data_IF_080836030148
#
_entry.id   IF_080836030148
#
_cell.length_a   1.000
_cell.length_b   1.000
_cell.length_c   1.000
_cell.angle_alpha   90.00
_cell.angle_beta   90.00
_cell.angle_gamma   90.00
#
_symmetry.space_group_name_H-M   'P 1'
#
loop_
_entity.id
_entity.type
_entity.pdbx_description
1 polymer ?
#
# COMPACT_ATOMS: atom_id res chain seq x y z
N UNK A 1 18.66 -25.39 -46.40
CA UNK A 1 18.85 -23.92 -44.61
C UNK A 1 17.97 -24.43 -43.83
N UNK A 2 18.57 -24.69 -42.59
CA UNK A 2 17.98 -25.32 -41.77
C UNK A 2 17.99 -23.75 -40.89
N UNK A 3 16.67 -23.62 -40.55
CA UNK A 3 16.33 -22.40 -39.65
C UNK A 3 16.30 -23.19 -37.95
N UNK A 4 17.34 -22.79 -37.35
CA UNK A 4 17.40 -23.34 -35.73
C UNK A 4 15.93 -22.20 -35.11
N UNK A 5 15.64 -22.77 -34.71
CA UNK A 5 14.79 -22.39 -33.67
C UNK A 5 15.11 -21.86 -32.17
N UNK A 6 15.80 -20.75 -32.10
CA UNK A 6 16.55 -20.79 -30.59
C UNK A 6 15.89 -20.51 -29.31
N UNK A 7 14.98 -21.77 -28.76
CA UNK A 7 14.05 -21.91 -28.01
C UNK A 7 15.12 -21.37 -26.62
N UNK A 8 14.99 -19.58 -26.40
CA UNK A 8 15.27 -18.90 -25.22
C UNK A 8 13.87 -18.14 -24.82
N UNK A 9 12.37 -18.71 -24.81
CA UNK A 9 11.72 -17.75 -23.95
C UNK A 9 11.97 -17.94 -22.21
N UNK A 10 12.50 -16.67 -22.02
CA UNK A 10 12.63 -16.33 -20.71
C UNK A 10 11.06 -15.67 -20.62
N UNK A 11 10.12 -17.02 -19.79
CA UNK A 11 8.76 -16.38 -19.29
C UNK A 11 8.70 -15.07 -18.93
N UNK A 12 8.23 -14.39 -19.82
CA UNK A 12 8.35 -12.80 -19.29
C UNK A 12 7.21 -12.82 -18.40
N UNK A 13 8.00 -12.81 -17.22
CA UNK A 13 6.88 -12.47 -16.07
C UNK A 13 6.18 -11.56 -16.17
N UNK A 14 5.09 -11.51 -16.37
CA UNK A 14 3.72 -10.84 -16.21
C UNK A 14 3.67 -9.47 -15.65
N UNK A 15 4.38 -8.51 -15.76
CA UNK A 15 4.39 -7.10 -15.05
C UNK A 15 3.84 -7.01 -13.16
N UNK A 16 5.18 -7.46 -12.89
CA UNK A 16 5.22 -7.26 -11.10
C UNK A 16 5.45 -5.69 -11.07
N UNK A 17 5.11 -5.49 -9.81
CA UNK A 17 5.30 -3.95 -9.49
C UNK A 17 7.18 -3.88 -9.40
N UNK A 18 7.57 -2.88 -9.76
CA UNK A 18 9.43 -2.40 -9.67
C UNK A 18 9.54 -2.78 -8.34
N UNK A 19 10.53 -3.89 -8.04
CA UNK A 19 11.55 -3.83 -6.85
C UNK A 19 11.88 -2.52 -6.36
N UNK A 20 11.54 -2.29 -5.19
CA UNK A 20 12.24 -1.04 -4.34
C UNK A 20 13.53 -1.03 -3.65
N UNK A 21 14.07 0.06 -3.79
CA UNK A 21 15.33 -0.01 -3.45
C UNK A 21 15.45 -0.32 -1.81
N UNK A 22 16.79 -1.12 -1.76
CA UNK A 22 17.09 -1.43 -0.18
C UNK A 22 17.02 -0.12 0.85
N UNK A 23 17.90 0.42 0.38
CA UNK A 23 17.98 2.17 0.77
C UNK A 23 16.73 2.91 1.46
N UNK A 24 15.48 2.88 0.61
CA UNK A 24 14.84 2.98 1.61
C UNK A 24 14.04 2.42 2.75
N UNK A 25 14.79 1.60 3.10
CA UNK A 25 14.48 0.72 4.16
C UNK A 25 15.15 1.23 5.43
N UNK A 26 16.53 1.56 4.82
CA UNK A 26 18.10 1.90 6.06
C UNK A 26 17.79 3.12 6.63
N UNK A 27 18.00 3.74 7.81
CA UNK A 27 18.93 4.85 8.26
C UNK A 27 17.48 5.02 9.04
N UNK A 28 16.34 4.74 9.17
CA UNK A 28 15.12 5.68 9.65
C UNK A 28 15.61 5.73 11.07
N UNK A 29 15.56 6.70 11.67
CA UNK A 29 15.46 7.08 12.81
C UNK A 29 14.24 6.86 13.70
N UNK A 30 13.25 7.97 13.09
CA UNK A 30 11.82 7.55 13.11
C UNK A 30 10.97 7.24 12.01
N UNK A 31 10.25 6.65 12.92
CA UNK A 31 9.07 5.62 12.14
C UNK A 31 7.87 6.59 11.08
N UNK A 32 7.22 6.66 10.49
CA UNK A 32 5.81 7.97 10.06
C UNK A 32 5.05 8.02 11.18
N UNK A 33 4.32 7.26 12.14
CA UNK A 33 3.25 7.55 13.10
C UNK A 33 4.12 8.22 14.10
N UNK A 34 5.30 8.24 14.37
CA UNK A 34 5.97 9.36 15.50
C UNK A 34 5.82 10.38 15.15
N UNK A 35 5.69 10.59 13.32
CA UNK A 35 6.06 11.96 12.29
C UNK A 35 4.65 12.72 12.77
N UNK A 36 3.72 11.94 12.27
CA UNK A 36 2.09 12.32 11.77
C UNK A 36 1.50 11.25 12.14
N UNK A 37 0.81 11.95 13.48
CA UNK A 37 -0.45 11.66 14.27
C UNK A 37 -1.72 11.32 13.05
N UNK A 38 -1.88 10.36 12.45
CA UNK A 38 -2.54 10.19 11.13
C UNK A 38 -3.87 9.27 12.55
N UNK A 39 -5.11 9.51 12.02
CA UNK A 39 -5.83 8.75 12.30
C UNK A 39 -6.03 6.99 11.61
N UNK A 40 -7.31 6.59 12.31
CA UNK A 40 -6.93 5.58 11.89
C UNK A 40 -8.30 5.28 10.61
N UNK A 41 -8.40 5.33 9.46
CA UNK A 41 -8.79 5.86 8.11
C UNK A 41 -9.50 4.28 8.12
N UNK A 42 -9.14 3.32 8.82
CA UNK A 42 -9.85 2.15 7.93
C UNK A 42 -10.09 1.44 9.42
N UNK A 43 -12.04 1.00 9.81
CA UNK A 43 -12.34 0.48 11.21
C UNK A 43 -11.50 -0.76 11.81
N UNK A 44 -11.24 -0.39 13.05
CA UNK A 44 -9.90 -1.55 13.68
C UNK A 44 -10.89 -2.83 13.89
N UNK A 45 -12.25 -2.96 13.93
CA UNK A 45 -12.93 -4.36 13.76
C UNK A 45 -12.81 -4.72 12.78
N UNK A 46 -12.46 -4.32 11.11
CA UNK A 46 -12.39 -5.00 9.70
C UNK A 46 -10.66 -5.63 9.75
N UNK A 47 -10.07 -4.62 10.23
CA UNK A 47 -8.55 -4.41 10.17
C UNK A 47 -8.22 -5.95 11.06
N UNK A 48 -8.54 -6.21 12.18
CA UNK A 48 -8.06 -7.08 12.99
C UNK A 48 -8.81 -8.31 12.29
N UNK A 49 -9.99 -8.48 11.72
CA UNK A 49 -10.69 -9.93 11.28
C UNK A 49 -10.04 -10.21 9.85
N UNK A 50 -9.37 -9.34 9.31
CA UNK A 50 -8.96 -9.34 7.73
C UNK A 50 -7.14 -10.08 7.81
N UNK A 51 -6.97 -9.16 9.16
CA UNK A 51 -5.63 -9.83 9.60
C UNK A 51 -5.64 -11.49 10.54
N UNK A 52 -6.62 -11.71 10.79
CA UNK A 52 -6.96 -12.83 11.53
C UNK A 52 -6.62 -14.02 10.74
N UNK A 53 -7.78 -13.47 9.36
CA UNK A 53 -8.37 -14.30 8.41
C UNK A 53 -7.19 -14.59 6.93
N UNK A 54 -6.62 -13.83 7.02
CA UNK A 54 -5.05 -13.76 6.01
C UNK A 54 -3.58 -13.86 6.80
N UNK A 55 -3.34 -14.45 8.23
CA UNK A 55 -2.66 -14.46 9.14
C UNK A 55 -1.66 -15.63 8.22
N UNK A 56 -0.24 -14.71 7.72
CA UNK A 56 0.61 -16.28 6.93
C UNK A 56 1.68 -16.59 7.95
N UNK A 57 1.06 -17.58 8.33
CA UNK A 57 2.42 -18.63 9.12
C UNK A 57 4.04 -18.54 8.47
N UNK A 58 3.69 -18.28 7.39
CA UNK A 58 5.05 -18.39 6.93
C UNK A 58 6.12 -17.53 7.23
N UNK A 59 7.54 -17.79 7.02
CA UNK A 59 8.93 -17.09 7.18
C UNK A 59 8.11 -15.37 6.65
N UNK A 60 9.09 -14.51 7.60
CA UNK A 60 8.77 -13.29 7.00
C UNK A 60 9.34 -12.69 6.70
N UNK A 61 9.09 -12.39 5.09
CA UNK A 61 9.92 -12.40 4.05
C UNK A 61 10.20 -11.04 4.05
N UNK A 62 11.35 -10.43 3.68
CA UNK A 62 12.07 -9.12 3.61
C UNK A 62 11.46 -8.39 2.86
N UNK A 63 11.36 -6.95 3.17
CA UNK A 63 10.28 -6.19 2.74
C UNK A 63 10.75 -5.71 1.31
N UNK A 64 11.91 -5.74 0.97
CA UNK A 64 12.57 -5.75 -0.37
C UNK A 64 12.79 -6.54 -1.53
N UNK A 65 11.83 -7.83 -0.96
CA UNK A 65 11.84 -9.20 -1.89
C UNK A 65 10.92 -8.54 -3.00
N UNK A 66 11.10 -8.72 -3.92
CA UNK A 66 10.05 -8.51 -4.78
C UNK A 66 8.82 -9.35 -4.50
N UNK A 67 7.81 -8.92 -5.02
CA UNK A 67 6.14 -9.39 -4.78
C UNK A 67 5.84 -10.25 -5.87
N UNK A 68 4.93 -10.83 -5.63
CA UNK A 68 4.51 -12.04 -6.60
C UNK A 68 2.97 -11.77 -6.97
N UNK A 69 2.67 -11.43 -5.56
CA UNK A 69 0.70 -10.85 -5.67
C UNK A 69 0.92 -9.60 -4.67
N UNK A 70 -0.10 -9.05 -4.54
CA UNK A 70 -0.21 -7.99 -3.59
C UNK A 70 -0.91 -8.34 -2.01
N UNK A 71 -1.06 -7.84 -1.25
CA UNK A 71 -1.42 -8.11 0.27
C UNK A 71 -2.87 -8.33 0.36
N UNK A 72 -3.18 -9.61 0.98
CA UNK A 72 -4.23 -10.42 0.84
C UNK A 72 -5.17 -9.52 1.63
N UNK A 73 -4.41 -9.01 3.09
CA UNK A 73 -5.24 -8.19 4.26
C UNK A 73 -5.77 -6.76 3.47
N UNK A 74 -5.08 -6.53 2.93
CA UNK A 74 -5.70 -4.69 2.52
C UNK A 74 -6.28 -5.29 1.27
N UNK A 75 -6.83 -6.49 0.41
CA UNK A 75 -7.58 -6.80 -0.34
C UNK A 75 -9.17 -6.99 0.40
N UNK A 76 -9.11 -7.71 1.21
CA UNK A 76 -9.94 -7.89 2.71
C UNK A 76 -10.56 -6.37 2.86
N UNK A 77 -10.02 -6.01 3.50
CA UNK A 77 -9.86 -4.46 3.87
C UNK A 77 -11.24 -4.17 3.32
N UNK A 78 -10.39 -3.52 1.49
CA UNK A 78 -11.41 -2.71 0.70
C UNK A 78 -12.30 -3.45 0.20
N UNK A 79 -12.34 -4.73 0.16
CA UNK A 79 -13.50 -5.37 -0.26
C UNK A 79 -15.08 -5.50 0.80
N UNK A 80 -14.17 -5.13 1.98
CA UNK A 80 -15.55 -5.32 3.58
C UNK A 80 -15.83 -4.14 3.77
N UNK A 81 -14.88 -2.62 3.52
CA UNK A 81 -15.71 -1.33 3.22
C UNK A 81 -16.72 -1.14 1.78
N UNK A 82 -16.53 -1.76 1.20
CA UNK A 82 -17.04 -2.05 -0.57
C UNK A 82 -16.18 -0.79 -1.31
N UNK A 83 -14.73 -0.92 -1.42
CA UNK A 83 -14.14 0.19 -1.67
C UNK A 83 -13.25 -0.61 -2.84
N UNK A 84 -13.07 -1.92 -3.10
CA UNK A 84 -12.46 -2.61 -3.72
C UNK A 84 -13.35 -4.19 -4.53
N UNK A 85 -13.76 -3.91 -5.81
CA UNK A 85 -14.17 -5.11 -6.45
C UNK A 85 -13.81 -5.15 -7.82
N UNK A 86 -13.85 -6.36 -8.69
CA UNK A 86 -13.79 -6.14 -9.89
C UNK A 86 -12.32 -5.60 -10.29
N UNK A 87 -11.35 -5.76 -9.38
CA UNK A 87 -10.02 -5.44 -9.90
C UNK A 87 -10.31 -3.43 -9.97
N UNK A 88 -11.10 -2.84 -9.25
CA UNK A 88 -11.20 -1.55 -9.61
C UNK A 88 -11.86 -1.03 -8.10
N UNK A 89 -11.05 0.15 -7.69
CA UNK A 89 -11.32 0.68 -6.50
C UNK A 89 -12.45 1.73 -6.90
N UNK A 90 -13.22 2.05 -5.80
CA UNK A 90 -14.58 2.69 -5.57
C UNK A 90 -14.27 3.72 -4.96
N UNK A 91 -14.36 4.82 -5.52
CA UNK A 91 -13.69 6.05 -4.74
C UNK A 91 -14.15 6.98 -4.14
N UNK A 92 -15.41 6.52 -4.12
CA UNK A 92 -16.92 7.45 -3.38
C UNK A 92 -16.85 6.60 -2.08
N UNK A 93 -17.24 4.97 -2.73
CA UNK A 93 -17.34 4.48 -1.88
C UNK A 93 -15.61 4.61 -0.38
N UNK A 94 -14.76 4.52 -0.88
CA UNK A 94 -13.62 4.68 -0.13
C UNK A 94 -13.56 6.04 0.98
N UNK A 95 -13.98 7.47 0.39
CA UNK A 95 -14.28 8.59 0.81
C UNK A 95 -15.37 8.26 1.74
N UNK A 96 -16.24 7.57 1.66
CA UNK A 96 -16.97 7.61 2.69
C UNK A 96 -16.93 6.82 4.09
N UNK A 97 -16.59 5.71 3.29
CA UNK A 97 -16.00 4.94 4.76
C UNK A 97 -14.16 5.20 5.29
N UNK A 98 -13.57 6.04 4.95
CA UNK A 98 -12.47 6.74 5.32
C UNK A 98 -12.77 7.62 6.36
N UNK A 99 -13.67 8.83 5.49
CA UNK A 99 -14.33 9.87 6.37
C UNK A 99 -15.24 9.52 7.66
N UNK A 100 -15.87 8.12 7.75
CA UNK A 100 -16.78 7.52 8.65
C UNK A 100 -15.60 7.44 10.07
N UNK A 101 -14.59 6.43 9.04
CA UNK A 101 -13.44 5.88 10.47
C UNK A 101 -12.73 7.19 10.73
N UNK A 102 -12.85 8.51 10.28
CA UNK A 102 -12.09 9.49 11.44
C UNK A 102 -12.83 10.29 11.76
N UNK A 103 -14.05 10.02 11.46
CA UNK A 103 -14.98 11.71 12.18
C UNK A 103 -15.47 12.77 11.31
N UNK A 104 -16.34 13.55 11.86
CA UNK A 104 -16.55 14.42 11.36
C UNK A 104 -15.74 15.62 11.35
N UNK A 105 -14.66 15.69 12.78
CA UNK A 105 -14.05 16.75 13.28
C UNK A 105 -12.46 16.99 13.01
N UNK A 106 -12.36 15.98 12.41
CA UNK A 106 -10.68 15.80 12.04
C UNK A 106 -9.90 16.99 10.95
N UNK A 107 -8.68 17.24 11.52
CA UNK A 107 -7.53 17.70 10.51
C UNK A 107 -7.53 17.07 9.51
N UNK A 108 -7.59 15.79 9.20
CA UNK A 108 -7.67 15.24 8.10
C UNK A 108 -8.87 14.71 6.90
N UNK A 109 -9.89 15.42 6.61
CA UNK A 109 -10.67 15.43 6.03
C UNK A 109 -10.55 15.87 4.70
N UNK A 110 -9.91 16.86 4.80
CA UNK A 110 -9.57 17.67 3.58
C UNK A 110 -8.36 16.62 2.88
N UNK A 111 -7.27 16.70 3.45
CA UNK A 111 -6.02 15.60 3.01
C UNK A 111 -7.02 14.59 2.50
N UNK A 112 -7.76 13.53 3.41
CA UNK A 112 -8.17 12.34 3.19
C UNK A 112 -8.98 12.10 1.67
N UNK A 113 -9.70 13.19 1.52
CA UNK A 113 -10.55 13.79 0.25
C UNK A 113 -9.84 13.40 -1.12
N UNK A 114 -8.24 14.56 -0.97
CA UNK A 114 -7.55 14.58 -2.00
C UNK A 114 -6.95 13.39 -1.84
N UNK A 115 -6.33 12.74 -1.22
CA UNK A 115 -5.18 11.67 -1.46
C UNK A 115 -6.44 10.61 -1.77
N UNK A 116 -7.67 10.23 -1.36
CA UNK A 116 -8.34 9.45 -2.66
C UNK A 116 -8.30 9.91 -3.88
N UNK A 117 -8.88 11.08 -3.68
CA UNK A 117 -8.95 11.26 -5.41
C UNK A 117 -7.63 11.36 -6.51
N UNK A 118 -6.28 11.25 -6.04
CA UNK A 118 -5.27 11.55 -6.28
C UNK A 118 -4.55 10.24 -6.90
N UNK A 119 -4.85 9.23 -6.04
CA UNK A 119 -4.30 7.66 -5.62
C UNK A 119 -5.36 6.65 -6.40
N UNK A 120 -6.79 7.45 -6.69
CA UNK A 120 -7.41 6.63 -7.40
C UNK A 120 -7.00 6.48 -8.88
N UNK A 121 -6.64 8.28 -9.65
CA UNK A 121 -6.46 8.93 -10.80
C UNK A 121 -4.92 7.89 -10.99
N UNK A 122 -3.98 7.91 -9.74
CA UNK A 122 -2.44 7.01 -10.01
C UNK A 122 -2.80 5.75 -10.81
N UNK A 123 -3.55 4.81 -9.74
CA UNK A 123 -4.35 2.98 -10.00
C UNK A 123 -4.86 3.61 -11.77
N UNK A 124 -5.84 4.38 -11.83
CA UNK A 124 -6.30 4.10 -13.82
C UNK A 124 -4.95 4.40 -14.45
N UNK A 125 -4.73 5.41 -14.37
CA UNK A 125 -3.08 5.69 -15.21
C UNK A 125 -2.29 4.48 -15.34
N UNK A 126 -2.07 3.73 -14.46
CA UNK A 126 -1.18 2.73 -14.25
C UNK A 126 -1.46 1.48 -15.16
N UNK A 127 -1.06 1.43 -16.36
CA UNK A 127 -1.10 0.30 -17.43
C UNK A 127 -0.85 -1.15 -16.98
N UNK A 128 0.77 -1.31 -16.19
CA UNK A 128 1.48 -2.55 -15.73
C UNK A 128 0.43 -2.90 -14.58
N UNK A 129 -0.44 -1.91 -13.54
CA UNK A 129 -1.01 -2.48 -12.62
C UNK A 129 -2.14 -3.34 -12.85
N UNK A 130 -2.93 -2.98 -14.13
CA UNK A 130 -4.22 -3.25 -15.03
C UNK A 130 -3.88 -5.06 -15.71
N UNK A 131 -2.67 -5.01 -16.14
CA UNK A 131 -2.06 -6.01 -16.67
C UNK A 131 -1.71 -7.03 -15.99
N UNK A 132 -1.13 -6.52 -14.99
CA UNK A 132 -0.36 -7.61 -13.54
C UNK A 132 -1.05 -8.62 -13.80
N UNK A 133 -0.61 -10.02 -13.35
CA UNK A 133 -1.32 -11.16 -13.27
C UNK A 133 -0.36 -12.30 -12.08
N UNK A 134 -1.02 -11.87 -10.52
CA UNK A 134 -0.65 -12.14 -9.54
C UNK A 134 -0.85 -13.51 -9.09
N UNK A 135 0.29 -13.72 -8.93
CA UNK A 135 0.83 -15.56 -8.38
C UNK A 135 0.85 -15.80 -6.64
N UNK A 136 -0.13 -16.43 -6.45
CA UNK A 136 -0.31 -16.84 -5.26
C UNK A 136 0.91 -17.85 -4.79
N UNK A 137 1.39 -17.46 -3.59
CA UNK A 137 2.56 -18.72 -3.14
C UNK A 137 1.82 -19.45 -2.11
N UNK A 138 0.31 -19.31 -2.05
CA UNK A 138 -0.48 -20.60 -1.34
C UNK A 138 -1.10 -21.30 -2.80
N UNK A 139 -0.86 -22.39 -3.18
CA UNK A 139 -1.90 -23.74 -4.11
C UNK A 139 -3.30 -23.22 -4.11
N UNK A 140 -3.63 -23.16 -2.37
CA UNK A 140 -4.95 -23.27 -2.08
C UNK A 140 -5.83 -22.02 -2.02
N UNK A 141 -5.17 -21.01 -2.42
CA UNK A 141 -6.20 -19.42 -2.92
C UNK A 141 -5.74 -19.22 -3.84
N UNK A 142 -6.50 -18.15 -4.25
CA UNK A 142 -6.14 -17.60 -5.66
C UNK A 142 -5.51 -16.37 -5.08
N UNK A 143 -4.76 -15.65 -5.95
CA UNK A 143 -3.44 -14.49 -5.90
C UNK A 143 -4.61 -13.16 -5.71
N UNK A 144 -4.32 -12.57 -4.77
CA UNK A 144 -4.47 -11.39 -4.09
C UNK A 144 -3.74 -9.98 -5.21
N UNK A 145 -4.55 -9.20 -6.02
CA UNK A 145 -4.56 -8.37 -6.35
C UNK A 145 -3.39 -7.08 -5.69
N UNK A 146 -2.83 -6.39 -6.83
CA UNK A 146 -1.43 -5.72 -6.10
C UNK A 146 -2.25 -4.30 -6.38
N UNK A 147 -3.53 -3.72 -6.74
CA UNK A 147 -4.21 -2.58 -6.90
C UNK A 147 -4.68 -2.01 -5.19
N UNK A 148 -5.13 -2.94 -4.55
CA UNK A 148 -5.64 -2.45 -3.23
C UNK A 148 -4.07 -1.80 -2.42
N UNK A 149 -3.35 -3.03 -2.41
CA UNK A 149 -1.81 -2.89 -1.83
C UNK A 149 -1.42 -0.95 -2.35
N UNK A 150 -1.07 -0.88 -3.69
CA UNK A 150 -0.52 0.36 -4.17
C UNK A 150 -1.75 1.70 -3.89
N UNK A 151 -2.61 1.45 -3.82
CA UNK A 151 -4.16 2.51 -3.63
C UNK A 151 -3.90 2.96 -2.34
N UNK A 152 -3.28 1.81 -1.25
CA UNK A 152 -3.40 2.10 0.41
C UNK A 152 -2.14 2.60 0.25
N UNK A 153 -0.88 2.43 0.03
CA UNK A 153 0.15 2.90 0.28
C UNK A 153 0.26 4.22 -0.22
N UNK A 154 -0.29 4.68 -1.85
CA UNK A 154 0.02 6.48 -2.14
C UNK A 154 -1.24 7.11 -1.35
N UNK A 155 -2.50 6.34 -0.70
CA UNK A 155 -3.04 7.40 0.19
C UNK A 155 -2.49 7.55 1.49
N UNK A 156 -1.70 6.82 2.27
CA UNK A 156 -0.75 6.89 3.34
C UNK A 156 0.44 7.70 2.85
N UNK A 157 1.23 7.43 2.39
CA UNK A 157 1.99 8.63 1.45
C UNK A 157 1.72 9.86 1.34
N UNK A 158 0.27 9.72 0.85
CA UNK A 158 -0.25 11.20 0.33
C UNK A 158 -0.60 12.03 1.21
N UNK A 159 -1.38 11.22 2.44
CA UNK A 159 -1.96 11.90 3.87
C UNK A 159 -0.50 12.29 4.59
N UNK A 160 0.53 11.95 4.79
CA UNK A 160 1.81 11.93 5.22
C UNK A 160 2.41 13.23 4.53
N UNK A 161 2.52 13.00 3.65
CA UNK A 161 3.14 14.68 3.10
C UNK A 161 2.37 15.67 3.40
N UNK A 162 1.06 15.75 3.38
CA UNK A 162 -0.04 16.33 3.87
C UNK A 162 -0.26 16.91 5.29
N UNK A 163 0.62 16.19 5.51
CA UNK A 163 -0.23 16.10 7.19
C UNK A 163 -0.14 17.17 7.70
N UNK A 164 -1.51 17.31 8.45
CA UNK A 164 -1.74 18.66 9.14
C UNK A 164 -1.02 19.26 10.21
N UNK A 165 -0.29 20.38 10.21
CA UNK A 165 0.69 20.94 11.02
C UNK A 165 0.51 21.26 12.82
N UNK A 166 -0.77 20.77 12.77
CA UNK A 166 -0.95 20.65 14.16
C UNK A 166 -0.93 18.89 14.77
N UNK A 167 -0.26 17.91 13.90
CA UNK A 167 -0.45 17.04 13.95
C UNK A 167 0.60 16.27 13.37
N UNK A 168 1.81 17.78 12.94
CA UNK A 168 3.12 17.20 12.25
C UNK A 168 4.09 17.38 13.71
N UNK A 169 4.62 16.75 14.02
CA UNK A 169 6.16 16.85 14.88
C UNK A 169 7.41 16.79 14.15
N UNK A 170 8.03 18.53 13.55
CA UNK A 170 8.66 19.06 13.31
C UNK A 170 10.10 19.06 14.27
N UNK A 171 10.64 17.53 13.63
CA UNK A 171 11.99 17.30 13.96
C UNK A 171 12.75 16.96 12.58
N UNK A 172 14.03 17.19 12.94
CA UNK A 172 14.31 16.71 11.66
C UNK A 172 14.51 15.43 10.96
N UNK A 173 14.66 14.34 11.66
CA UNK A 173 14.25 13.09 11.79
C UNK A 173 13.14 13.00 10.76
N UNK A 174 11.91 13.38 11.09
CA UNK A 174 10.72 13.49 10.71
C UNK A 174 10.81 14.17 9.08
N UNK A 175 11.31 15.23 8.89
CA UNK A 175 11.57 15.68 7.56
C UNK A 175 12.45 14.98 7.07
N UNK A 176 13.23 13.94 7.26
CA UNK A 176 14.21 12.80 6.56
C UNK A 176 13.46 12.24 5.91
N UNK A 177 12.34 11.58 6.46
CA UNK A 177 11.22 10.80 6.70
C UNK A 177 10.55 11.20 4.87
N UNK A 178 10.17 12.45 5.08
CA UNK A 178 9.25 13.08 3.60
C UNK A 178 10.42 13.16 2.59
N UNK A 179 11.49 13.95 2.85
CA UNK A 179 12.22 13.10 1.63
C UNK A 179 12.91 12.36 0.99
N UNK A 180 12.89 10.59 1.82
CA UNK A 180 12.83 9.49 1.52
C UNK A 180 11.62 9.28 0.30
N UNK A 181 10.58 9.55 0.60
CA UNK A 181 9.03 9.78 -0.10
C UNK A 181 9.35 10.61 -1.58
N UNK A 182 9.90 11.67 -1.07
CA UNK A 182 10.25 12.69 -2.20
C UNK A 182 11.39 12.30 -3.27
N UNK A 183 12.42 11.11 -2.74
CA UNK A 183 13.28 10.50 -3.73
C UNK A 183 12.41 9.30 -4.24
N UNK A 184 11.26 8.49 -4.24
CA UNK A 184 10.81 7.73 -5.01
C UNK A 184 10.64 6.28 -3.64
N UNK A 185 10.44 6.47 -2.55
CA UNK A 185 10.33 5.17 -1.65
C UNK A 185 9.19 5.48 -1.07
N UNK A 186 8.60 4.12 -0.52
CA UNK A 186 6.83 3.75 -0.04
C UNK A 186 6.81 4.59 0.97
N UNK A 187 5.05 4.50 1.22
CA UNK A 187 5.11 5.00 2.74
C UNK A 187 5.50 3.49 3.13
N UNK A 188 5.15 2.90 2.55
CA UNK A 188 5.86 1.23 3.55
C UNK A 188 7.21 0.80 4.06
N UNK A 189 8.09 1.83 2.78
CA UNK A 189 9.38 1.76 3.84
C UNK A 189 9.79 2.71 5.06
N UNK A 190 8.32 3.71 5.19
CA UNK A 190 8.91 4.71 6.36
C UNK A 190 8.19 4.35 7.62
N UNK A 191 7.04 3.27 7.62
CA UNK A 191 5.89 3.57 8.51
C UNK A 191 6.85 2.28 9.57
N UNK A 192 7.90 1.95 9.19
CA UNK A 192 8.36 1.55 10.70
C UNK A 192 7.51 -0.56 10.20
N UNK A 193 8.90 -1.36 10.53
CA UNK A 193 8.97 -2.70 11.36
C UNK A 193 8.23 -2.72 12.88
N UNK A 194 7.50 -2.67 13.00
CA UNK A 194 6.93 -3.07 14.37
C UNK A 194 6.66 -4.69 14.45
N UNK A 195 7.02 -5.17 15.45
CA UNK A 195 6.63 -6.34 15.93
C UNK A 195 5.30 -6.82 16.29
N UNK A 196 4.31 -5.97 15.64
CA UNK A 196 3.02 -5.93 16.28
C UNK A 196 1.67 -5.83 14.47
N UNK A 197 1.45 -6.69 14.35
CA UNK A 197 0.07 -7.29 13.91
C UNK A 197 -0.76 -5.58 13.29
N UNK A 198 -0.38 -4.60 13.14
CA UNK A 198 -1.33 -3.63 12.88
C UNK A 198 -0.98 -2.80 11.41
N UNK A 199 -1.25 -3.22 10.24
CA UNK A 199 -1.30 -2.64 8.98
C UNK A 199 -1.84 -1.10 8.95
#
# INVERSE_FOLDING_TARGET
LLIRFNTNLKTQVVAQLPQEDISCYMGNVKIARECCLMPRFIDKTVDDACTAEHKNPGPRVPPWTAKTEGSCVVECVLTRIKSFSNNIIDKEATKLSFGKSIGIKTFFGAVTNRSVDLCHKRILNNTALQLANPVSHDSNRTACSFVPTVFLDCFKENVFMNCPKQKWINVPECNALRSKISSGCTFNAIKGYSNSTHF
#
